data_IF_310953391652
#
_entry.id   IF_310953391652
#
_cell.length_a   1.000
_cell.length_b   1.000
_cell.length_c   1.000
_cell.angle_alpha   90.00
_cell.angle_beta   90.00
_cell.angle_gamma   90.00
#
_symmetry.space_group_name_H-M   'P 1'
#
loop_
_entity.id
_entity.type
_entity.pdbx_description
1 polymer ?
#
# COMPACT_ATOMS: atom_id res chain seq x y z
N UNK A 1 -9.20 8.44 -5.45
CA UNK A 1 -9.81 8.42 -4.31
C UNK A 1 -8.96 9.62 -3.52
N UNK A 2 -9.73 10.89 -2.63
CA UNK A 2 -8.58 11.69 -1.54
C UNK A 2 -9.52 11.18 -0.41
N UNK A 3 -9.13 11.04 1.19
CA UNK A 3 -9.24 10.79 2.42
C UNK A 3 -8.78 11.37 3.04
N UNK A 4 -9.29 11.95 4.00
CA UNK A 4 -8.77 13.32 5.40
C UNK A 4 -9.15 12.04 6.81
N UNK A 5 -7.58 11.76 7.00
CA UNK A 5 -7.01 11.25 7.99
C UNK A 5 -7.16 12.01 9.23
N UNK A 6 -8.07 11.81 9.95
CA UNK A 6 -7.80 13.19 11.62
C UNK A 6 -6.58 12.79 12.32
N UNK A 7 -5.88 11.88 12.33
CA UNK A 7 -4.56 11.72 12.64
C UNK A 7 -3.93 10.76 12.68
N UNK A 8 -2.52 10.28 11.95
CA UNK A 8 -1.44 9.23 11.94
C UNK A 8 -0.14 9.08 12.77
N UNK A 9 0.48 7.97 12.99
CA UNK A 9 1.11 7.85 13.87
C UNK A 9 2.41 8.99 13.34
N UNK A 10 2.17 9.72 12.56
CA UNK A 10 3.22 10.80 11.86
C UNK A 10 2.96 12.11 12.57
N UNK A 11 1.73 12.28 12.45
CA UNK A 11 1.18 13.68 11.94
C UNK A 11 -0.04 13.50 13.02
N UNK A 12 0.03 14.08 13.60
CA UNK A 12 -1.21 14.70 14.84
C UNK A 12 -2.45 15.47 14.14
N UNK A 13 -1.51 16.32 13.71
CA UNK A 13 -2.49 16.90 12.34
C UNK A 13 -3.22 16.16 11.54
N UNK A 14 -3.19 15.03 11.17
CA UNK A 14 -3.93 14.70 10.06
C UNK A 14 -3.11 14.49 8.88
N UNK A 15 -3.73 13.88 7.73
CA UNK A 15 -3.11 13.79 6.77
C UNK A 15 -3.87 13.20 5.33
N UNK A 16 -3.91 14.11 4.54
CA UNK A 16 -4.74 13.74 3.04
C UNK A 16 -4.20 12.68 2.17
N UNK A 17 -5.13 11.38 2.56
CA UNK A 17 -4.36 10.15 1.94
C UNK A 17 -5.15 10.05 0.25
N UNK A 18 -4.61 9.61 -1.13
CA UNK A 18 -5.34 9.15 -2.00
C UNK A 18 -4.67 7.73 -2.14
N UNK A 19 -5.82 7.58 -2.94
CA UNK A 19 -5.52 6.26 -3.33
C UNK A 19 -6.22 5.67 -4.82
N UNK A 20 -5.82 5.27 -5.80
CA UNK A 20 -5.62 5.00 -7.16
C UNK A 20 -6.57 4.07 -7.59
N UNK A 21 -7.40 4.06 -8.26
CA UNK A 21 -8.31 3.13 -8.70
C UNK A 21 -7.75 1.87 -9.55
N UNK A 22 -7.81 0.90 -9.79
CA UNK A 22 -7.21 -0.32 -10.33
C UNK A 22 -8.29 -1.00 -11.50
N UNK A 23 -7.36 -0.84 -12.74
CA UNK A 23 -8.80 -1.59 -13.31
C UNK A 23 -9.07 -2.78 -12.97
N UNK A 24 -9.03 -3.72 -12.41
CA UNK A 24 -8.73 -4.88 -12.20
C UNK A 24 -9.97 -4.49 -10.76
N UNK A 25 -11.26 -5.21 -10.53
CA UNK A 25 -12.47 -4.79 -9.54
C UNK A 25 -12.16 -5.43 -8.78
N UNK A 26 -11.43 -6.82 -8.61
CA UNK A 26 -11.72 -7.41 -7.72
C UNK A 26 -10.35 -7.07 -6.48
N UNK A 27 -9.10 -6.04 -7.07
CA UNK A 27 -7.63 -5.69 -6.23
C UNK A 27 -8.10 -3.97 -6.37
N UNK A 28 -9.25 -3.41 -6.53
CA UNK A 28 -9.30 -2.20 -6.64
C UNK A 28 -9.62 -1.80 -5.69
N UNK A 29 -8.70 -0.89 -4.36
CA UNK A 29 -9.04 -0.42 -3.05
C UNK A 29 -10.27 0.20 -2.77
N UNK A 30 -10.78 0.95 -3.93
CA UNK A 30 -12.11 1.54 -3.42
C UNK A 30 -13.32 0.33 -3.31
N UNK A 31 -13.30 -0.22 -4.76
CA UNK A 31 -14.44 -1.54 -4.89
C UNK A 31 -14.43 -2.50 -3.25
N UNK A 32 -13.03 -2.34 -2.91
CA UNK A 32 -12.68 -3.14 -1.28
C UNK A 32 -13.53 -2.63 -0.10
N UNK A 33 -13.11 -1.25 -0.10
CA UNK A 33 -13.51 -0.04 0.59
C UNK A 33 -14.90 -0.04 1.00
N UNK A 34 -15.35 -0.10 -0.04
CA UNK A 34 -16.95 0.03 -0.30
C UNK A 34 -17.62 -1.15 0.13
N UNK A 35 -17.41 -2.24 -0.35
CA UNK A 35 -17.95 -3.37 0.13
C UNK A 35 -17.43 -3.65 1.65
N UNK A 36 -16.48 -3.02 2.22
CA UNK A 36 -15.99 -3.22 3.82
C UNK A 36 -16.99 -2.28 4.16
N UNK A 37 -17.34 -1.39 4.33
CA UNK A 37 -17.96 -0.37 4.66
C UNK A 37 -19.84 -0.73 4.75
N UNK A 38 -20.15 -1.94 3.40
CA UNK A 38 -21.36 -1.97 3.06
C UNK A 38 -21.77 -3.64 4.31
N UNK A 39 -20.40 -4.43 4.10
CA UNK A 39 -20.76 -5.36 5.05
C UNK A 39 -20.38 -5.54 6.77
N UNK A 40 -19.86 -3.90 6.91
CA UNK A 40 -19.75 -4.12 8.48
C UNK A 40 -20.29 -2.62 8.75
N UNK A 41 -22.02 -2.26 8.74
CA UNK A 41 -22.70 -1.25 8.87
C UNK A 41 -22.37 -0.85 10.45
N UNK A 42 -21.27 0.25 10.71
CA UNK A 42 -21.14 1.07 11.27
C UNK A 42 -21.99 2.40 11.71
N UNK A 43 -21.75 3.21 12.83
CA UNK A 43 -21.73 4.43 13.34
C UNK A 43 -21.26 5.47 11.81
N UNK A 44 -21.74 6.64 11.52
CA UNK A 44 -20.82 7.21 10.71
C UNK A 44 -19.79 7.93 11.47
N UNK A 45 -19.72 7.95 12.59
CA UNK A 45 -18.95 8.39 13.39
C UNK A 45 -17.70 7.00 13.86
N UNK A 46 -17.88 6.28 13.91
CA UNK A 46 -16.82 5.10 13.56
C UNK A 46 -15.86 4.79 12.87
N UNK A 47 -14.59 4.34 13.36
CA UNK A 47 -13.26 4.15 12.72
C UNK A 47 -13.53 3.73 11.20
N UNK A 48 -12.95 4.18 9.63
CA UNK A 48 -13.19 3.80 8.44
C UNK A 48 -13.12 2.35 8.66
N UNK A 49 -11.98 1.65 9.41
CA UNK A 49 -11.95 0.33 9.28
C UNK A 49 -12.97 -0.37 10.22
N UNK A 50 -13.73 -0.03 10.68
CA UNK A 50 -14.68 -0.75 11.75
C UNK A 50 -15.27 -1.93 11.22
N UNK A 51 -15.57 -3.00 11.76
CA UNK A 51 -15.95 -4.30 11.72
C UNK A 51 -16.18 -5.00 12.73
N UNK A 52 -17.65 -6.24 12.26
CA UNK A 52 -18.04 -6.48 13.29
C UNK A 52 -17.02 -8.06 13.73
N UNK A 53 -16.99 -8.00 14.92
CA UNK A 53 -16.20 -9.57 15.27
C UNK A 53 -16.60 -10.35 15.91
N UNK A 54 -16.68 -11.45 15.48
CA UNK A 54 -17.46 -11.89 16.13
C UNK A 54 -17.92 -12.64 17.46
N UNK A 55 -16.92 -12.21 18.05
CA UNK A 55 -17.30 -12.01 19.47
C UNK A 55 -16.96 -11.27 20.69
N UNK A 56 -16.50 -10.13 20.15
CA UNK A 56 -16.30 -9.01 20.62
C UNK A 56 -16.96 -7.78 20.44
N UNK A 57 -18.16 -7.95 19.10
CA UNK A 57 -18.98 -6.85 18.53
C UNK A 57 -18.41 -6.20 17.43
N UNK A 58 -18.99 -4.76 17.16
CA UNK A 58 -17.96 -3.84 16.57
C UNK A 58 -17.00 -3.39 16.95
N UNK A 59 -15.86 -3.22 16.19
CA UNK A 59 -14.66 -2.87 16.95
C UNK A 59 -13.35 -2.48 15.61
N UNK A 60 -12.81 -1.30 15.75
CA UNK A 60 -11.78 -1.55 15.00
C UNK A 60 -10.96 -2.05 14.30
N UNK A 61 -10.52 -2.80 13.60
CA UNK A 61 -9.57 -3.38 12.89
C UNK A 61 -8.14 -3.25 12.98
N UNK A 62 -7.71 -3.91 13.74
CA UNK A 62 -6.00 -4.17 14.13
C UNK A 62 -5.47 -4.35 13.66
N UNK A 63 -3.72 -3.94 13.62
CA UNK A 63 -3.15 -4.93 12.76
C UNK A 63 -2.82 -6.32 13.05
N UNK A 64 -2.81 -6.93 14.24
CA UNK A 64 -3.21 -8.02 15.40
C UNK A 64 -4.03 -8.65 14.51
N UNK A 65 -5.47 -8.26 14.15
CA UNK A 65 -6.47 -9.68 13.41
C UNK A 65 -5.60 -9.19 11.72
N UNK A 66 -5.31 -8.54 10.80
CA UNK A 66 -5.23 -8.17 9.71
C UNK A 66 -4.26 -9.27 9.51
N UNK A 67 -3.16 -9.36 10.47
CA UNK A 67 -1.90 -9.98 9.87
C UNK A 67 -2.36 -11.89 10.56
N UNK A 68 -3.16 -11.62 11.72
CA UNK A 68 -3.91 -13.03 11.71
C UNK A 68 -4.93 -13.16 10.51
N UNK A 69 -5.61 -13.00 9.45
CA UNK A 69 -6.22 -13.13 8.55
C UNK A 69 -5.29 -13.84 7.23
N UNK A 70 -4.54 -12.64 7.36
CA UNK A 70 -3.75 -13.07 6.18
C UNK A 70 -2.51 -14.02 6.67
N UNK A 71 -2.02 -14.57 7.54
CA UNK A 71 -1.49 -15.57 7.70
C UNK A 71 -2.32 -17.65 7.57
N UNK A 72 -3.86 -16.82 8.12
CA UNK A 72 -4.78 -18.18 7.79
C UNK A 72 -4.59 -18.36 6.32
N UNK A 73 -5.23 -17.15 5.86
CA UNK A 73 -5.43 -17.37 4.17
C UNK A 73 -3.98 -17.34 3.67
N UNK A 74 -3.10 -17.30 3.62
CA UNK A 74 -1.51 -18.13 3.44
C UNK A 74 -1.47 -19.54 3.65
N UNK A 75 -1.70 -19.52 4.95
CA UNK A 75 -2.01 -21.12 5.05
C UNK A 75 -2.98 -22.14 4.78
N UNK A 76 -3.86 -21.48 3.85
CA UNK A 76 -5.13 -21.88 3.07
C UNK A 76 -4.89 -22.50 1.53
N UNK A 77 -3.72 -21.48 1.08
CA UNK A 77 -3.71 -21.56 -0.04
C UNK A 77 -2.64 -22.38 -0.30
N UNK A 78 -2.07 -23.28 -0.96
CA UNK A 78 -0.55 -24.18 -1.81
C UNK A 78 0.27 -23.18 -2.49
N UNK A 79 1.15 -22.72 -2.25
CA UNK A 79 2.26 -21.71 -3.30
C UNK A 79 2.14 -20.40 -2.85
N UNK A 80 1.15 -20.15 -1.63
CA UNK A 80 1.19 -18.62 -1.05
C UNK A 80 2.40 -18.53 -0.08
N UNK A 81 3.41 -17.99 -0.37
CA UNK A 81 4.36 -17.85 1.15
C UNK A 81 3.53 -16.88 2.21
N UNK A 82 4.60 -17.07 3.16
CA UNK A 82 3.58 -16.24 4.47
C UNK A 82 4.42 -14.90 4.42
N UNK A 83 3.44 -14.29 4.30
CA UNK A 83 3.43 -13.00 3.93
C UNK A 83 3.82 -12.00 5.31
N UNK A 84 4.71 -11.51 5.23
CA UNK A 84 5.20 -9.94 6.74
C UNK A 84 4.38 -9.27 6.71
N UNK A 85 4.50 -8.55 7.40
CA UNK A 85 3.65 -7.04 7.42
C UNK A 85 4.49 -6.01 6.76
N UNK A 86 5.67 -6.27 6.76
CA UNK A 86 6.77 -5.43 6.10
C UNK A 86 7.03 -5.65 4.83
N UNK A 87 6.63 -6.93 4.11
CA UNK A 87 6.74 -7.42 3.36
C UNK A 87 5.51 -6.91 2.12
N UNK A 88 4.41 -6.87 3.05
CA UNK A 88 3.12 -6.37 2.04
C UNK A 88 3.63 -4.84 1.91
N UNK A 89 3.52 -3.94 2.86
CA UNK A 89 4.33 -2.67 2.63
C UNK A 89 5.00 -2.25 1.04
N UNK A 90 5.89 -3.17 1.16
CA UNK A 90 7.29 -2.81 0.07
C UNK A 90 6.36 -3.37 -1.00
N UNK A 91 5.84 -4.93 -1.23
CA UNK A 91 4.95 -5.58 -2.44
C UNK A 91 4.20 -4.75 -2.92
N UNK A 92 3.21 -3.95 -1.68
CA UNK A 92 2.44 -2.97 -2.43
C UNK A 92 2.80 -1.92 -2.97
N UNK A 93 3.67 -1.35 -2.83
CA UNK A 93 4.35 0.03 -3.33
C UNK A 93 5.06 -0.71 -4.46
N UNK A 94 5.85 -1.63 -5.23
CA UNK A 94 6.01 -2.32 -6.24
C UNK A 94 5.37 -2.55 -7.07
N UNK A 95 3.79 -3.15 -6.44
CA UNK A 95 2.63 -3.33 -7.46
C UNK A 95 2.07 -2.25 -8.06
N UNK A 96 1.92 -1.00 -7.34
CA UNK A 96 1.87 -0.06 -7.65
C UNK A 96 2.77 0.36 -9.05
N UNK A 97 3.96 0.48 -8.61
CA UNK A 97 5.09 1.02 -9.73
C UNK A 97 4.68 0.02 -11.26
N UNK A 98 5.28 -0.81 -11.01
CA UNK A 98 4.74 -2.06 -11.87
C UNK A 98 3.33 -1.95 -12.68
N UNK A 99 2.28 -1.57 -12.38
CA UNK A 99 1.19 -0.90 -13.18
C UNK A 99 1.20 0.54 -13.74
N UNK A 100 2.36 1.40 -13.79
CA UNK A 100 2.71 2.09 -14.35
C UNK A 100 2.09 3.40 -13.53
N UNK A 101 1.34 3.54 -12.18
CA UNK A 101 1.35 4.73 -11.69
C UNK A 101 2.52 5.47 -11.15
N UNK A 102 2.58 7.23 -12.19
CA UNK A 102 3.94 7.64 -11.79
C UNK A 102 3.88 7.88 -10.31
N UNK A 103 5.36 7.78 -10.44
CA UNK A 103 6.19 8.07 -8.99
C UNK A 103 6.14 8.66 -8.28
N UNK A 104 5.67 10.07 -8.84
CA UNK A 104 5.23 11.12 -7.75
C UNK A 104 4.29 10.95 -7.01
N UNK A 105 3.07 10.43 -7.89
CA UNK A 105 1.87 9.72 -7.53
C UNK A 105 1.94 8.71 -6.32
N UNK A 106 2.86 7.59 -6.40
CA UNK A 106 3.37 6.87 -5.50
C UNK A 106 4.14 7.37 -4.14
N UNK A 107 4.46 8.17 -4.41
CA UNK A 107 5.64 9.42 -3.38
C UNK A 107 4.39 10.05 -2.84
N UNK A 108 3.63 10.64 -3.45
CA UNK A 108 2.63 11.01 -2.32
C UNK A 108 1.79 10.31 -2.14
N UNK A 109 1.41 8.92 -2.22
CA UNK A 109 0.59 8.28 -1.49
C UNK A 109 0.84 7.10 -0.92
N UNK A 110 2.04 6.88 -1.21
CA UNK A 110 2.64 5.71 -0.18
C UNK A 110 4.11 6.83 0.54
N UNK A 111 5.16 7.54 0.18
CA UNK A 111 5.98 7.76 0.55
C UNK A 111 5.80 9.29 1.81
N UNK A 112 4.69 9.85 0.72
CA UNK A 112 4.28 10.90 1.73
C UNK A 112 3.07 10.49 3.15
N UNK A 113 2.48 9.35 3.13
CA UNK A 113 1.68 9.06 3.55
C UNK A 113 2.54 8.18 5.40
N UNK A 114 3.49 7.67 4.43
CA UNK A 114 4.35 6.62 5.64
C UNK A 114 5.27 7.28 6.45
N UNK A 115 5.46 8.52 6.33
CA UNK A 115 6.21 9.62 6.85
C UNK A 115 6.46 9.15 8.65
N UNK A 116 6.86 8.26 8.76
CA UNK A 116 7.64 7.43 9.62
C UNK A 116 8.68 6.18 9.70
N UNK A 117 8.05 5.39 8.60
CA UNK A 117 9.43 4.83 7.91
C UNK A 117 10.44 4.38 6.41
N UNK A 118 9.93 5.47 5.66
CA UNK A 118 11.01 6.44 4.78
C UNK A 118 11.28 7.96 4.93
N UNK A 119 12.06 8.16 5.85
CA UNK A 119 12.79 9.31 5.80
C UNK A 119 13.91 9.99 4.72
N UNK A 120 13.68 10.83 3.93
CA UNK A 120 15.19 11.21 2.79
C UNK A 120 15.40 10.49 1.67
N UNK A 121 16.29 9.86 1.37
CA UNK A 121 15.93 9.14 -0.12
C UNK A 121 16.20 7.72 0.55
N UNK A 122 16.19 7.00 1.38
CA UNK A 122 15.72 5.77 1.86
C UNK A 122 14.68 5.09 0.78
N UNK A 123 13.75 5.04 0.41
CA UNK A 123 13.01 4.76 -0.74
C UNK A 123 13.64 4.83 -1.82
N UNK A 124 14.44 5.69 -2.56
CA UNK A 124 15.21 5.48 -3.82
C UNK A 124 16.52 4.93 -3.71
N UNK A 125 17.18 4.56 -2.49
CA UNK A 125 18.17 4.01 -2.03
C UNK A 125 17.58 2.40 -2.37
N UNK A 126 16.34 1.99 -1.63
CA UNK A 126 16.25 0.67 -1.64
C UNK A 126 15.61 0.42 -3.06
N UNK A 127 14.93 1.49 -3.76
CA UNK A 127 14.80 1.15 -5.48
C UNK A 127 15.81 0.79 -6.13
N UNK A 128 17.12 1.54 -5.62
CA UNK A 128 18.31 1.40 -6.76
C UNK A 128 18.89 -0.11 -6.24
N UNK A 129 18.53 -0.47 -4.95
CA UNK A 129 18.99 -1.66 -4.86
C UNK A 129 18.45 -2.78 -5.15
N UNK A 130 16.94 -2.66 -5.23
CA UNK A 130 16.08 -3.72 -5.73
C UNK A 130 16.21 -3.29 -7.69
N UNK A 131 16.69 -2.54 -7.83
CA UNK A 131 16.99 -2.10 -9.63
C UNK A 131 17.29 -3.34 -9.77
N UNK A 132 18.18 -3.28 -9.70
CA UNK A 132 19.22 -4.68 -9.96
C UNK A 132 18.59 -5.82 -10.24
N UNK A 133 17.86 -6.20 -9.08
CA UNK A 133 16.80 -7.56 -9.13
C UNK A 133 16.01 -7.51 -9.52
N UNK A 134 14.99 -5.94 -9.98
CA UNK A 134 14.24 -6.20 -11.16
C UNK A 134 14.55 -5.70 -12.55
N UNK A 135 15.43 -5.47 -12.99
CA UNK A 135 16.25 -5.53 -14.26
C UNK A 135 15.73 -6.59 -15.09
N UNK A 136 15.79 -7.88 -15.26
CA UNK A 136 15.19 -8.54 -15.76
C UNK A 136 13.92 -8.09 -16.16
N UNK A 137 12.93 -7.92 -15.22
CA UNK A 137 11.16 -7.44 -15.25
C UNK A 137 11.17 -6.14 -16.29
N UNK A 138 12.14 -5.32 -15.83
CA UNK A 138 12.37 -3.84 -16.31
C UNK A 138 12.50 -4.28 -17.95
N UNK A 139 13.30 -4.85 -18.38
CA UNK A 139 14.15 -4.90 -19.66
C UNK A 139 12.81 -4.92 -20.46
N UNK A 140 11.79 -5.72 -20.48
CA UNK A 140 10.76 -5.91 -21.03
C UNK A 140 9.59 -5.32 -21.14
N UNK A 141 9.57 -4.51 -20.19
CA UNK A 141 8.87 -3.01 -20.31
C UNK A 141 9.54 -1.95 -20.20
N UNK A 142 9.96 -1.31 -21.31
CA UNK A 142 11.32 0.03 -21.69
C UNK A 142 10.29 1.34 -21.25
N UNK A 143 9.45 1.30 -21.20
CA UNK A 143 8.56 2.63 -21.32
C UNK A 143 8.67 3.19 -19.62
N UNK A 144 8.34 1.60 -18.52
CA UNK A 144 8.60 1.55 -17.26
C UNK A 144 9.94 2.43 -16.98
N UNK A 145 11.15 1.41 -17.33
CA UNK A 145 12.37 1.66 -16.90
C UNK A 145 12.80 3.01 -17.57
N UNK A 146 11.92 3.80 -18.47
CA UNK A 146 12.62 5.28 -18.82
C UNK A 146 12.00 5.85 -17.23
N UNK A 147 11.01 5.80 -17.36
CA UNK A 147 10.24 6.52 -16.39
C UNK A 147 11.12 6.30 -14.70
N UNK A 148 11.04 5.13 -14.42
CA UNK A 148 12.15 4.86 -13.36
C UNK A 148 13.53 5.18 -13.40
N UNK A 149 13.76 5.33 -14.52
CA UNK A 149 15.63 5.70 -14.68
C UNK A 149 15.88 7.48 -14.33
N UNK A 150 14.54 7.99 -14.61
CA UNK A 150 14.73 9.48 -14.16
C UNK A 150 14.88 9.59 -12.40
N UNK A 151 14.43 8.94 -11.88
CA UNK A 151 14.44 8.58 -10.50
C UNK A 151 15.78 7.76 -9.55
N UNK A 152 16.24 6.76 -10.25
CA UNK A 152 17.06 6.16 -9.90
C UNK A 152 18.19 6.17 -10.03
N UNK A 153 18.70 7.16 -11.30
CA UNK A 153 20.04 7.44 -11.79
C UNK A 153 20.10 8.92 -10.87
N UNK A 154 21.49 8.55 -10.10
CA UNK A 154 21.79 10.12 -9.51
C UNK A 154 22.09 11.09 -10.57
N UNK A 155 21.51 12.24 -10.08
CA UNK A 155 21.45 13.48 -10.91
C UNK A 155 23.31 13.80 -11.29
N UNK A 156 23.62 13.56 -12.77
CA UNK A 156 24.83 13.38 -13.25
C UNK A 156 24.87 15.31 -13.26
N UNK A 157 26.25 15.78 -12.28
CA UNK A 157 26.22 17.01 -11.85
C UNK A 157 27.80 17.25 -12.99
#
# INVERSE_FOLDING_TARGET
MVFNLPATKCSIKGKTVQCAPQDNPITDPMQALQNHILLNPATNDAHLFTWKHPIHGIRPLSKTEVMRMIAKLAKSHPGLPNIKGHSLHIRGTLFYLLNEVPFNVIKTMVMNLTMGHWSGDSFTIYLRHHTLVLAPFLQSKPELLNTLKQYILPPVW
#
